data_IF_076435029325
#
_entry.id   IF_076435029325
#
_cell.length_a   1.000
_cell.length_b   1.000
_cell.length_c   1.000
_cell.angle_alpha   90.00
_cell.angle_beta   90.00
_cell.angle_gamma   90.00
#
_symmetry.space_group_name_H-M   'P 1'
#
loop_
_entity.id
_entity.type
_entity.pdbx_description
1 polymer ?
#
# COMPACT_ATOMS: atom_id res chain seq x y z
N UNK A 1 -10.68 -24.09 -4.02
CA UNK A 1 -9.99 -22.75 -3.25
C UNK A 1 -8.94 -23.28 -2.25
N UNK A 2 -8.71 -24.41 -1.28
CA UNK A 2 -7.70 -24.46 -0.29
C UNK A 2 -6.58 -24.92 -1.09
N UNK A 3 -6.60 -26.01 -2.10
CA UNK A 3 -5.43 -26.06 -3.32
C UNK A 3 -4.80 -24.89 -3.67
N UNK A 4 -5.38 -23.60 -4.09
CA UNK A 4 -5.25 -22.36 -4.66
C UNK A 4 -4.17 -21.44 -3.73
N UNK A 5 -5.04 -21.35 -2.08
CA UNK A 5 -4.49 -19.93 -1.43
C UNK A 5 -3.38 -20.87 -0.46
N UNK A 6 -3.21 -21.96 -0.57
CA UNK A 6 -2.13 -22.61 0.31
C UNK A 6 -0.81 -23.26 -0.57
N UNK A 7 0.36 -22.98 0.16
CA UNK A 7 0.90 -22.57 1.60
C UNK A 7 0.80 -21.06 1.41
N UNK A 8 0.37 -20.54 2.64
CA UNK A 8 -0.12 -18.99 2.69
C UNK A 8 2.04 -18.57 3.06
N UNK A 9 2.51 -17.41 2.48
CA UNK A 9 3.72 -17.32 2.25
C UNK A 9 3.86 -16.25 3.80
N UNK A 10 5.38 -16.73 4.44
CA UNK A 10 5.71 -16.19 5.57
C UNK A 10 5.34 -14.90 5.54
N UNK A 11 5.81 -14.31 4.30
CA UNK A 11 5.73 -12.75 4.58
C UNK A 11 4.36 -11.99 4.38
N UNK A 12 3.17 -12.83 4.51
CA UNK A 12 2.07 -12.01 4.27
C UNK A 12 1.36 -11.91 5.86
N UNK A 13 1.33 -10.86 6.36
CA UNK A 13 0.58 -10.19 7.44
C UNK A 13 -0.64 -10.09 6.95
N UNK A 14 -1.63 -10.91 7.84
CA UNK A 14 -2.91 -11.04 8.04
C UNK A 14 -3.40 -12.22 6.63
N UNK A 15 -3.76 -13.66 6.49
CA UNK A 15 -4.32 -14.12 6.36
C UNK A 15 -5.56 -14.33 5.16
N UNK A 16 -6.32 -13.38 6.17
CA UNK A 16 -7.67 -13.16 4.84
C UNK A 16 -7.99 -11.82 4.08
N UNK A 17 -6.73 -11.24 4.33
CA UNK A 17 -6.26 -9.97 2.87
C UNK A 17 -5.67 -11.23 1.83
N UNK A 18 -4.94 -12.37 1.98
CA UNK A 18 -4.13 -13.40 0.89
C UNK A 18 -5.34 -14.11 0.34
N UNK A 19 -6.40 -14.24 1.31
CA UNK A 19 -7.24 -15.36 0.70
C UNK A 19 -8.17 -14.11 -0.47
N UNK A 20 -8.88 -13.02 0.21
CA UNK A 20 -9.12 -12.06 -0.61
C UNK A 20 -8.34 -11.78 -1.99
N UNK A 21 -7.30 -11.65 -1.54
CA UNK A 21 -6.49 -10.86 -3.30
C UNK A 21 -6.32 -12.19 -4.15
N UNK A 22 -6.45 -13.46 -3.21
CA UNK A 22 -5.92 -14.24 -4.36
C UNK A 22 -7.78 -14.48 -5.05
N UNK A 23 -8.76 -14.40 -4.48
CA UNK A 23 -10.30 -14.39 -4.68
C UNK A 23 -10.42 -13.41 -5.94
N UNK A 24 -10.36 -12.23 -5.52
CA UNK A 24 -9.93 -10.92 -6.52
C UNK A 24 -8.99 -11.22 -7.57
N UNK A 25 -8.05 -11.46 -7.51
CA UNK A 25 -6.91 -11.59 -8.75
C UNK A 25 -7.94 -12.60 -9.68
N UNK A 26 -8.45 -13.81 -9.15
CA UNK A 26 -9.30 -14.89 -9.89
C UNK A 26 -10.45 -14.69 -10.20
N UNK A 27 -11.05 -13.30 -10.26
CA UNK A 27 -12.68 -12.70 -10.02
C UNK A 27 -13.49 -13.62 -9.81
N UNK A 28 -13.57 -14.62 -8.74
CA UNK A 28 -14.23 -15.13 -8.05
C UNK A 28 -15.11 -14.78 -6.64
N UNK A 29 -14.43 -13.51 -6.46
CA UNK A 29 -14.80 -12.65 -5.30
C UNK A 29 -16.49 -12.34 -5.67
N UNK A 30 -16.77 -12.20 -4.38
CA UNK A 30 -18.88 -12.11 -4.22
C UNK A 30 -18.80 -11.54 -3.20
N UNK A 31 -20.24 -10.59 -3.03
CA UNK A 31 -20.97 -10.36 -1.62
C UNK A 31 -22.07 -11.42 -1.08
N UNK A 32 -22.06 -11.54 -0.01
CA UNK A 32 -22.89 -12.53 0.46
C UNK A 32 -23.89 -11.41 1.28
N UNK A 33 -25.11 -11.36 0.89
CA UNK A 33 -25.74 -10.10 1.45
C UNK A 33 -26.27 -10.67 3.24
N UNK A 34 -26.20 -11.85 3.58
CA UNK A 34 -26.52 -12.33 5.30
C UNK A 34 -24.92 -12.26 5.99
N UNK A 35 -25.60 -11.07 6.64
CA UNK A 35 -24.16 -10.93 7.91
C UNK A 35 -23.67 -11.87 8.58
N UNK A 36 -22.34 -12.86 8.55
CA UNK A 36 -22.09 -13.85 9.27
C UNK A 36 -21.72 -13.87 10.44
N UNK A 37 -21.41 -12.51 10.88
CA UNK A 37 -21.51 -12.28 12.27
C UNK A 37 -22.24 -11.08 12.81
N UNK A 38 -23.38 -11.64 13.53
CA UNK A 38 -23.72 -10.27 14.37
C UNK A 38 -22.35 -9.90 15.30
N UNK A 39 -21.90 -9.17 15.26
CA UNK A 39 -20.48 -8.36 16.00
C UNK A 39 -21.32 -7.95 17.61
N UNK A 40 -21.10 -8.76 17.97
CA UNK A 40 -21.16 -8.49 19.75
C UNK A 40 -20.08 -6.99 20.07
N UNK A 41 -21.21 -6.00 20.29
CA UNK A 41 -20.33 -5.16 20.55
C UNK A 41 -20.41 -4.96 22.41
N UNK A 42 -19.17 -5.38 22.81
CA UNK A 42 -18.63 -5.68 24.36
C UNK A 42 -18.29 -3.85 23.98
N UNK A 43 -18.97 -3.00 24.97
CA UNK A 43 -18.88 -1.89 24.91
C UNK A 43 -17.27 -0.99 25.22
N UNK A 44 -16.51 -1.50 24.88
CA UNK A 44 -14.95 -0.70 25.13
C UNK A 44 -14.37 -0.94 23.60
N UNK A 45 -14.51 -1.28 22.92
CA UNK A 45 -13.61 -1.07 21.41
C UNK A 45 -14.06 -0.18 20.80
N UNK A 46 -14.49 1.15 21.32
CA UNK A 46 -14.62 2.29 20.98
C UNK A 46 -13.58 2.80 20.54
N UNK A 47 -12.82 2.13 19.36
CA UNK A 47 -11.51 2.94 18.89
C UNK A 47 -11.73 4.22 18.49
N UNK A 48 -11.32 5.23 19.21
CA UNK A 48 -11.07 6.71 18.77
C UNK A 48 -10.95 7.32 17.58
N UNK A 49 -11.90 6.99 16.66
CA UNK A 49 -11.46 6.97 15.60
C UNK A 49 -12.43 8.48 15.55
N UNK A 50 -11.68 9.76 14.23
CA UNK A 50 -12.31 11.05 13.81
C UNK A 50 -13.93 11.15 14.02
N UNK A 51 -14.53 10.20 13.49
CA UNK A 51 -15.98 10.41 13.63
C UNK A 51 -16.28 10.21 14.83
N UNK A 52 -15.73 9.52 15.93
CA UNK A 52 -16.55 9.99 17.09
C UNK A 52 -16.44 11.55 17.97
N UNK A 53 -15.78 11.94 17.18
CA UNK A 53 -15.64 13.83 17.66
C UNK A 53 -17.32 14.05 17.19
N UNK A 54 -17.59 14.97 18.56
CA UNK A 54 -18.90 15.99 18.42
C UNK A 54 -18.89 16.92 18.23
N UNK A 55 -17.51 17.33 17.83
CA UNK A 55 -17.57 18.96 16.68
C UNK A 55 -17.77 18.46 15.14
N UNK A 56 -18.42 19.30 14.23
CA UNK A 56 -18.33 19.45 12.78
C UNK A 56 -17.58 19.18 12.12
N UNK A 57 -17.03 18.39 11.60
CA UNK A 57 -15.59 17.70 11.39
C UNK A 57 -15.70 18.66 9.43
N UNK A 58 -14.61 19.67 9.63
CA UNK A 58 -14.91 20.17 8.29
C UNK A 58 -14.27 18.99 7.55
N UNK A 59 -14.72 19.28 5.99
CA UNK A 59 -13.89 18.54 4.66
C UNK A 59 -12.36 19.30 5.20
N UNK A 60 -11.89 20.25 5.09
CA UNK A 60 -10.55 20.69 5.37
C UNK A 60 -9.72 20.18 6.80
N UNK A 61 -10.58 19.88 7.77
CA UNK A 61 -10.06 19.24 8.68
C UNK A 61 -9.65 17.22 8.29
N UNK A 62 -10.21 17.15 7.72
CA UNK A 62 -10.04 15.93 6.71
C UNK A 62 -8.93 16.16 6.29
N UNK A 63 -8.55 16.74 4.97
CA UNK A 63 -7.21 16.97 4.46
C UNK A 63 -6.20 17.07 5.30
N UNK A 64 -6.29 18.29 6.22
CA UNK A 64 -5.12 18.66 6.95
C UNK A 64 -4.04 17.43 7.84
N UNK A 65 -5.75 16.53 8.71
CA UNK A 65 -5.09 15.33 9.35
C UNK A 65 -4.79 15.00 8.49
N UNK A 66 -4.97 14.09 7.28
CA UNK A 66 -4.58 13.53 6.09
C UNK A 66 -3.30 13.84 5.81
N UNK A 67 -2.54 15.18 5.36
CA UNK A 67 -1.58 16.15 5.35
C UNK A 67 -0.56 15.85 6.73
N UNK A 68 -0.85 15.80 7.67
CA UNK A 68 -0.22 15.21 8.83
C UNK A 68 0.79 14.36 8.81
N UNK A 69 -0.45 12.90 8.22
CA UNK A 69 -0.34 11.70 8.19
C UNK A 69 1.56 11.52 8.03
N UNK A 70 2.50 10.55 8.80
CA UNK A 70 3.62 10.18 8.29
C UNK A 70 3.63 9.72 6.93
N UNK A 71 4.84 9.61 6.22
CA UNK A 71 5.11 8.81 5.02
C UNK A 71 5.32 7.28 5.78
N UNK A 72 4.78 6.30 4.67
CA UNK A 72 5.09 4.88 5.09
C UNK A 72 6.66 5.26 4.77
N UNK A 73 7.34 4.75 5.96
CA UNK A 73 8.78 4.31 5.70
C UNK A 73 9.44 3.61 4.99
N UNK A 74 8.59 2.32 4.51
CA UNK A 74 8.80 1.75 3.62
C UNK A 74 8.01 1.18 2.89
N UNK A 75 7.85 0.76 1.66
CA UNK A 75 6.51 0.09 0.56
C UNK A 75 7.20 -1.34 0.77
N UNK A 76 8.07 -1.84 1.15
CA UNK A 76 8.36 -3.31 1.35
C UNK A 76 7.80 -4.46 1.55
N UNK A 77 6.53 -4.25 2.56
CA UNK A 77 5.59 -4.91 3.31
C UNK A 77 4.86 -5.27 1.60
N UNK A 78 4.09 -4.28 0.71
CA UNK A 78 3.10 -3.99 -0.13
C UNK A 78 3.73 -5.11 -1.64
N UNK A 79 5.09 -4.46 -1.37
CA UNK A 79 5.98 -5.01 -2.58
C UNK A 79 6.03 -6.36 -2.21
N UNK A 80 6.45 -7.06 -1.27
CA UNK A 80 6.35 -8.49 -1.05
C UNK A 80 4.89 -9.17 -1.35
N UNK A 81 3.86 -8.57 -0.35
CA UNK A 81 3.06 -9.21 -1.12
C UNK A 81 2.22 -8.97 -2.46
N UNK A 82 2.65 -7.95 -3.52
CA UNK A 82 2.38 -7.81 -4.76
C UNK A 82 3.37 -9.29 -5.55
N UNK A 83 4.50 -9.26 -4.83
CA UNK A 83 4.78 -10.53 -5.84
C UNK A 83 4.83 -12.15 -5.13
N UNK A 84 4.49 -11.84 -4.15
CA UNK A 84 3.92 -13.44 -3.28
C UNK A 84 2.68 -13.68 -4.62
N UNK A 85 1.57 -12.73 -4.35
CA UNK A 85 0.66 -13.05 -5.14
C UNK A 85 0.73 -12.97 -6.68
N UNK A 86 1.25 -12.33 -6.96
CA UNK A 86 1.98 -12.24 -8.87
C UNK A 86 2.36 -14.15 -9.08
N UNK A 87 3.53 -14.40 -8.44
CA UNK A 87 3.93 -15.81 -8.08
C UNK A 87 3.11 -16.93 -8.29
N UNK A 88 2.05 -16.53 -6.85
CA UNK A 88 0.98 -17.52 -6.86
C UNK A 88 -0.09 -17.42 -7.63
N UNK A 89 -0.05 -16.70 -8.46
CA UNK A 89 -1.29 -16.49 -9.87
C UNK A 89 -0.33 -16.92 -10.94
N UNK A 90 0.65 -16.90 -11.28
CA UNK A 90 1.59 -17.79 -12.24
C UNK A 90 1.69 -19.19 -12.09
N UNK A 91 1.62 -19.80 -10.90
CA UNK A 91 1.29 -21.25 -10.45
C UNK A 91 0.20 -21.37 -10.54
N UNK A 92 -0.84 -20.92 -10.45
CA UNK A 92 -2.58 -21.18 -10.68
C UNK A 92 -2.29 -21.08 -12.36
N UNK A 93 -2.08 -20.61 -12.87
CA UNK A 93 -1.86 -20.36 -14.23
C UNK A 93 -1.62 -21.64 -14.96
N UNK A 94 -0.35 -21.64 -14.82
CA UNK A 94 0.41 -23.17 -14.83
C UNK A 94 -0.35 -24.73 -14.77
N UNK A 95 -0.79 -24.71 -13.23
CA UNK A 95 -1.62 -25.60 -12.53
C UNK A 95 -2.76 -26.06 -13.05
N UNK A 96 -3.78 -25.45 -13.46
CA UNK A 96 -5.16 -24.88 -13.54
C UNK A 96 -5.74 -25.60 -14.67
N UNK A 97 -5.09 -26.26 -15.58
CA UNK A 97 -5.57 -26.94 -16.78
C UNK A 97 -6.69 -26.31 -17.43
N UNK A 98 -6.73 -24.89 -17.32
CA UNK A 98 -7.77 -24.14 -17.80
C UNK A 98 -9.03 -24.03 -17.21
N UNK A 99 -8.92 -24.00 -15.97
CA UNK A 99 -10.08 -24.17 -14.62
C UNK A 99 -10.58 -22.67 -14.81
N UNK A 100 -9.26 -21.86 -14.87
CA UNK A 100 -9.78 -20.28 -15.10
C UNK A 100 -9.25 -19.79 -15.98
N UNK A 101 -9.50 -18.43 -16.71
CA UNK A 101 -9.86 -17.77 -18.11
C UNK A 101 -7.95 -17.15 -18.06
N UNK A 102 -7.13 -18.11 -18.88
CA UNK A 102 -5.76 -16.98 -19.04
C UNK A 102 -5.74 -15.94 -18.76
N UNK A 103 -7.01 -14.96 -19.74
CA UNK A 103 -6.87 -13.41 -19.50
C UNK A 103 -7.56 -12.92 -18.30
N UNK A 104 -7.85 -14.02 -17.68
CA UNK A 104 -8.35 -12.85 -16.28
C UNK A 104 -7.40 -12.61 -14.97
N UNK A 105 -5.97 -13.69 -15.22
CA UNK A 105 -4.51 -14.02 -14.39
C UNK A 105 -3.73 -13.44 -15.08
N UNK A 106 -3.74 -13.26 -16.23
CA UNK A 106 -2.93 -12.42 -17.08
C UNK A 106 -3.41 -10.64 -16.91
N UNK A 107 -4.22 -10.33 -16.85
CA UNK A 107 -5.06 -9.02 -16.53
C UNK A 107 -5.00 -8.50 -15.06
N UNK A 108 -5.13 -9.78 -14.11
CA UNK A 108 -4.28 -9.47 -12.74
C UNK A 108 -3.19 -9.28 -12.80
N UNK A 109 -2.10 -10.31 -13.12
CA UNK A 109 -0.96 -10.07 -13.09
C UNK A 109 0.15 -8.58 -13.92
N UNK A 110 -0.67 -8.25 -14.85
CA UNK A 110 -0.56 -7.09 -15.51
C UNK A 110 -0.95 -5.77 -14.45
N UNK A 111 -1.96 -5.53 -14.02
CA UNK A 111 -2.11 -4.86 -12.53
C UNK A 111 -1.14 -4.97 -11.68
N UNK A 112 -0.53 -5.99 -11.04
CA UNK A 112 0.13 -5.98 -10.36
C UNK A 112 1.43 -5.50 -10.52
N UNK A 113 1.72 -5.80 -11.78
CA UNK A 113 2.98 -5.09 -12.13
C UNK A 113 3.01 -3.30 -12.14
N UNK A 114 1.97 -3.04 -12.97
CA UNK A 114 1.74 -1.58 -12.80
C UNK A 114 2.00 -0.78 -11.33
N UNK A 115 1.02 -1.87 -10.33
CA UNK A 115 1.12 -1.26 -9.23
C UNK A 115 2.37 -1.20 -8.29
N UNK A 116 2.93 -2.53 -8.47
CA UNK A 116 5.08 -2.64 -7.91
C UNK A 116 5.73 -1.05 -8.90
N UNK A 117 5.82 -1.11 -9.59
CA UNK A 117 5.85 0.16 -10.88
C UNK A 117 5.89 1.14 -10.08
N UNK A 118 4.79 1.37 -9.51
CA UNK A 118 4.20 2.76 -8.64
C UNK A 118 4.80 2.73 -7.54
N UNK A 119 4.86 1.88 -6.54
CA UNK A 119 5.31 1.23 -5.52
C UNK A 119 6.62 2.03 -5.29
N UNK A 120 7.49 1.49 -6.21
CA UNK A 120 9.07 1.42 -6.31
C UNK A 120 9.54 2.85 -6.88
N UNK A 121 8.44 3.81 -7.52
CA UNK A 121 8.51 5.17 -8.12
C UNK A 121 8.32 5.80 -6.92
N UNK A 122 7.26 5.70 -6.20
CA UNK A 122 7.28 6.35 -4.84
C UNK A 122 8.07 6.47 -3.68
N UNK A 123 8.93 4.94 -3.58
CA UNK A 123 9.99 5.25 -2.77
C UNK A 123 11.10 6.09 -2.73
N UNK A 124 11.54 6.36 -4.76
CA UNK A 124 12.54 6.86 -4.81
C UNK A 124 12.15 8.67 -4.49
N UNK A 125 10.34 8.87 -4.12
CA UNK A 125 10.21 10.20 -3.76
C UNK A 125 10.93 10.57 -2.45
N UNK A 126 10.60 9.86 -1.77
CA UNK A 126 11.32 9.27 -0.21
C UNK A 126 13.05 10.19 -0.12
N UNK A 127 13.61 9.76 -0.74
CA UNK A 127 15.60 9.39 -1.37
C UNK A 127 15.66 10.77 -2.27
N UNK A 128 14.76 11.36 -2.94
CA UNK A 128 15.05 12.33 -4.01
C UNK A 128 15.09 13.94 -3.75
N UNK A 129 15.98 14.88 -4.57
CA UNK A 129 15.89 16.29 -3.86
C UNK A 129 14.57 16.90 -4.30
N UNK A 130 14.41 17.95 -3.63
CA UNK A 130 13.00 18.91 -4.19
C UNK A 130 12.73 19.08 -5.83
N UNK A 131 13.66 19.36 -6.68
CA UNK A 131 12.85 19.21 -7.67
C UNK A 131 13.57 17.77 -8.22
N UNK A 132 13.56 17.29 -7.81
CA UNK A 132 13.77 15.80 -8.46
C UNK A 132 12.15 14.95 -8.05
N UNK A 133 11.94 15.04 -6.59
CA UNK A 133 10.98 14.95 -6.33
C UNK A 133 8.97 15.43 -6.89
N UNK A 134 9.30 16.80 -7.40
CA UNK A 134 8.53 17.51 -7.86
C UNK A 134 8.20 16.89 -9.77
N UNK A 135 9.26 16.35 -10.33
CA UNK A 135 9.98 15.83 -11.71
C UNK A 135 9.10 14.58 -11.45
N UNK A 136 9.35 13.80 -10.48
CA UNK A 136 8.32 12.60 -10.08
C UNK A 136 7.53 12.58 -10.25
N UNK A 137 6.94 13.23 -9.13
CA UNK A 137 5.59 13.58 -9.00
C UNK A 137 4.40 13.97 -9.89
N UNK A 138 5.03 14.63 -11.02
CA UNK A 138 4.40 15.07 -11.97
C UNK A 138 4.43 14.26 -13.07
N UNK A 139 5.67 13.42 -13.63
CA UNK A 139 5.66 12.20 -13.76
C UNK A 139 4.68 10.89 -13.99
N UNK A 140 4.58 10.58 -12.21
CA UNK A 140 3.79 9.50 -12.08
C UNK A 140 2.01 10.32 -11.98
N UNK A 141 2.06 11.25 -12.13
CA UNK A 141 0.38 11.93 -12.31
C UNK A 141 0.14 11.92 -13.91
N UNK A 142 1.00 12.05 -14.97
CA UNK A 142 0.69 11.80 -16.40
C UNK A 142 0.72 10.24 -16.66
N UNK A 143 1.33 9.24 -15.92
CA UNK A 143 1.45 7.74 -16.26
C UNK A 143 -0.08 7.30 -15.07
N UNK A 144 -0.64 8.40 -14.55
CA UNK A 144 -1.71 7.63 -13.73
C UNK A 144 -1.86 7.11 -12.75
N UNK A 145 -0.33 6.62 -12.25
CA UNK A 145 0.15 5.86 -11.22
C UNK A 145 -0.97 6.30 -9.79
N UNK A 146 -0.70 8.14 -9.88
CA UNK A 146 -1.40 8.09 -8.80
C UNK A 146 -2.91 7.04 -7.84
N UNK A 147 -3.34 6.61 -8.78
CA UNK A 147 -4.72 6.16 -8.94
C UNK A 147 -4.77 4.88 -7.77
N UNK A 148 -3.42 4.54 -7.54
CA UNK A 148 -3.16 3.22 -6.51
C UNK A 148 -2.62 3.87 -5.18
N UNK A 149 -2.36 4.86 -5.25
CA UNK A 149 -2.23 5.76 -3.90
C UNK A 149 -3.61 6.99 -2.86
N UNK A 150 -4.87 6.89 -3.73
CA UNK A 150 -5.87 7.75 -3.29
C UNK A 150 -5.43 8.76 -4.28
N UNK A 151 -5.61 8.67 -5.78
CA UNK A 151 -5.44 10.25 -7.05
C UNK A 151 -4.61 11.03 -6.45
N UNK A 152 -5.48 12.16 -6.87
CA UNK A 152 -4.92 13.30 -6.70
C UNK A 152 -4.89 13.82 -5.54
N UNK A 153 -5.13 13.47 -4.74
CA UNK A 153 -4.73 13.83 -3.13
C UNK A 153 -3.37 13.10 -2.71
N UNK A 154 -2.90 12.30 -2.97
CA UNK A 154 -1.25 11.66 -2.85
C UNK A 154 -0.71 12.80 -3.49
N UNK A 155 -1.14 12.77 -4.83
CA UNK A 155 -0.19 14.36 -5.76
C UNK A 155 -0.03 15.21 -4.76
N UNK A 156 -1.24 15.65 -4.37
CA UNK A 156 -0.81 17.13 -3.75
C UNK A 156 -0.07 16.91 -2.91
N UNK A 157 -0.08 16.13 -2.01
CA UNK A 157 0.67 15.61 -0.37
C UNK A 157 1.95 15.77 -0.90
N UNK A 158 2.06 14.88 -1.99
CA UNK A 158 4.06 14.30 -2.35
C UNK A 158 4.47 15.77 -3.13
N UNK A 159 3.69 16.93 -3.57
CA UNK A 159 4.27 18.43 -3.27
C UNK A 159 3.97 19.29 -2.62
N UNK A 160 3.51 19.13 -1.58
CA UNK A 160 3.13 20.26 -0.56
C UNK A 160 4.33 19.85 0.75
N UNK A 161 4.70 18.67 1.21
CA UNK A 161 5.06 18.13 2.20
C UNK A 161 6.43 18.29 2.91
N UNK A 162 7.48 18.82 1.84
CA UNK A 162 8.54 19.05 1.55
C UNK A 162 9.00 20.43 2.01
N UNK A 163 7.86 20.96 2.33
CA UNK A 163 7.86 22.28 3.38
C UNK A 163 8.05 22.19 4.50
N UNK A 164 7.34 21.60 5.12
CA UNK A 164 7.54 21.09 6.56
C UNK A 164 8.53 20.52 7.37
N UNK A 165 9.20 19.73 7.06
CA UNK A 165 10.19 18.46 7.39
C UNK A 165 11.48 17.58 6.89
N UNK A 166 12.30 19.04 6.51
CA UNK A 166 13.91 18.53 6.65
C UNK A 166 14.13 18.82 8.32
N UNK A 167 14.40 17.52 8.65
CA UNK A 167 15.15 17.56 10.42
C UNK A 167 16.79 18.07 9.42
N UNK A 168 17.32 19.44 10.55
CA UNK A 168 18.19 19.73 9.95
C UNK A 168 19.57 18.37 9.61
N UNK A 169 20.29 18.02 8.90
CA UNK A 169 21.23 16.87 8.90
C UNK A 169 21.94 16.90 10.73
N UNK A 170 22.19 16.03 10.77
CA UNK A 170 22.90 15.91 12.02
C UNK A 170 24.16 15.83 11.76
N UNK A 171 25.11 17.20 12.05
CA UNK A 171 26.57 17.28 11.98
C UNK A 171 27.18 15.88 12.49
N UNK A 172 27.67 15.29 11.27
CA UNK A 172 28.48 14.26 11.36
C UNK A 172 29.94 15.03 11.39
N UNK A 173 30.56 15.46 12.47
CA UNK A 173 31.74 15.29 12.60
C UNK A 173 32.11 14.28 13.38
N UNK A 174 32.82 12.96 12.53
CA UNK A 174 33.39 12.01 13.03
C UNK A 174 34.45 12.11 14.10
N UNK A 175 34.09 11.17 15.22
CA UNK A 175 34.97 11.08 16.32
C UNK A 175 35.02 9.70 16.29
N UNK A 176 35.87 9.42 15.08
CA UNK A 176 36.51 7.87 15.26
C UNK A 176 38.17 7.92 16.09
N UNK A 177 38.62 8.21 16.87
CA UNK A 177 39.65 7.95 17.84
C UNK A 177 40.03 7.92 18.97
N UNK A 178 40.67 6.67 18.94
CA UNK A 178 41.36 6.16 20.53
C UNK A 178 40.45 4.81 21.12
N UNK A 179 40.52 4.11 20.43
CA UNK A 179 40.91 2.93 21.83
C UNK A 179 42.73 1.91 21.62
N UNK A 180 43.60 2.75 22.45
CA UNK A 180 44.52 2.24 22.74
C UNK A 180 44.28 1.84 24.22
N UNK A 181 45.45 0.67 24.30
CA UNK A 181 45.53 -0.59 25.66
C UNK A 181 44.18 -0.38 26.80
#
# INVERSE_FOLDING_TARGET
MKSIAFPIPDEIVGHDWWIYAIARGLKVDGVIEEPLQLIRRHGENTSTWVASSVARINKMDVLVSQMRTEPASSYKDRLDHNNCLAERLTRVREASGGRFRAGVIDAALAELEVEMSALLRRSELVDAGFLAQKRIALEMLAQGKHRHFNGVRSFLRDIVRREWGRPSAPGGKADCLEKSH
#
